data_IF_176178963306
#
_entry.id   IF_176178963306
#
_cell.length_a   1.000
_cell.length_b   1.000
_cell.length_c   1.000
_cell.angle_alpha   90.00
_cell.angle_beta   90.00
_cell.angle_gamma   90.00
#
_symmetry.space_group_name_H-M   'P 1'
#
loop_
_entity.id
_entity.type
_entity.pdbx_description
1 polymer ?
#
# COMPACT_ATOMS: atom_id res chain seq x y z
N UNK A 1 9.47 16.61 -3.21
CA UNK A 1 8.46 15.59 -2.34
C UNK A 1 7.22 14.90 -2.81
N UNK A 2 6.90 13.93 -2.77
CA UNK A 2 5.45 12.99 -3.37
C UNK A 2 4.53 13.66 -2.54
N UNK A 3 3.39 14.31 -3.78
CA UNK A 3 2.12 13.85 -3.14
C UNK A 3 1.29 13.10 -2.64
N UNK A 4 0.90 12.50 -1.77
CA UNK A 4 0.11 11.63 -1.25
C UNK A 4 -1.03 11.76 -1.18
N UNK A 5 -2.30 11.24 -2.08
CA UNK A 5 -3.54 11.77 -2.17
C UNK A 5 -4.77 10.44 -1.47
N UNK A 6 -5.85 10.72 -1.19
CA UNK A 6 -6.29 9.80 -0.55
C UNK A 6 -6.88 8.92 -2.03
N UNK A 7 -6.97 7.84 -1.87
CA UNK A 7 -7.54 6.56 -2.41
C UNK A 7 -9.05 6.24 -2.30
N UNK A 8 -10.08 6.82 -3.03
CA UNK A 8 -11.30 6.68 -2.21
C UNK A 8 -12.18 5.73 -3.34
N UNK A 9 -12.17 5.19 -4.27
CA UNK A 9 -13.31 4.57 -5.15
C UNK A 9 -12.96 3.17 -4.44
N UNK A 10 -14.18 2.06 -4.53
CA UNK A 10 -14.18 1.15 -4.14
C UNK A 10 -13.51 -0.16 -5.53
N UNK A 11 -13.60 0.28 -6.50
CA UNK A 11 -13.57 -0.16 -7.62
C UNK A 11 -11.69 0.02 -7.39
N UNK A 12 -11.27 1.19 -7.21
CA UNK A 12 -9.60 0.93 -7.29
C UNK A 12 -9.25 -0.04 -6.05
N UNK A 13 -9.67 0.04 -5.20
CA UNK A 13 -8.84 -1.10 -4.35
C UNK A 13 -9.94 -1.71 -4.46
N UNK A 14 -10.49 -2.63 -5.67
CA UNK A 14 -10.39 -4.33 -6.08
C UNK A 14 -9.16 -4.35 -7.10
N UNK A 15 -9.00 -3.55 -7.89
CA UNK A 15 -8.34 -3.46 -9.19
C UNK A 15 -6.71 -3.51 -8.18
N UNK A 16 -6.27 -2.42 -7.27
CA UNK A 16 -4.97 -2.60 -6.28
C UNK A 16 -5.26 -3.56 -5.79
N UNK A 17 -5.61 -4.37 -5.13
CA UNK A 17 -6.29 -5.69 -4.74
C UNK A 17 -5.63 -7.20 -5.60
N UNK A 18 -6.02 -7.17 -6.98
CA UNK A 18 -5.42 -7.83 -8.07
C UNK A 18 -3.80 -7.31 -8.25
N UNK A 19 -3.73 -6.61 -7.77
CA UNK A 19 -1.84 -6.17 -8.15
C UNK A 19 -0.87 -6.80 -8.06
N UNK A 20 -0.12 -5.91 -7.59
CA UNK A 20 1.57 -6.42 -6.65
C UNK A 20 0.63 -6.29 -4.92
N UNK A 21 1.57 -7.32 -4.55
CA UNK A 21 1.35 -7.37 -3.27
C UNK A 21 2.42 -7.77 -1.99
N UNK A 22 2.43 -7.22 -1.07
CA UNK A 22 3.82 -7.72 -0.28
C UNK A 22 3.54 -7.49 0.98
N UNK A 23 3.79 -9.05 1.89
CA UNK A 23 3.46 -8.79 3.10
C UNK A 23 4.20 -8.80 4.21
N UNK A 24 4.09 -8.01 5.04
CA UNK A 24 5.07 -8.16 5.97
C UNK A 24 4.22 -8.38 7.62
N UNK A 25 5.32 -8.48 8.51
CA UNK A 25 4.34 -9.04 9.75
C UNK A 25 3.24 -7.98 10.11
N UNK A 26 3.26 -6.98 10.14
CA UNK A 26 2.66 -5.90 10.65
C UNK A 26 1.38 -5.56 9.85
N UNK A 27 1.83 -5.26 8.40
CA UNK A 27 0.48 -5.28 7.31
C UNK A 27 0.95 -5.70 6.07
N UNK A 28 0.22 -5.15 5.16
CA UNK A 28 0.06 -5.88 4.02
C UNK A 28 0.00 -4.43 3.04
N UNK A 29 1.05 -4.35 2.16
CA UNK A 29 0.87 -3.40 1.17
C UNK A 29 0.39 -3.87 -0.58
N UNK A 30 -0.64 -3.43 -1.23
CA UNK A 30 -0.79 -3.61 -2.50
C UNK A 30 -0.69 -2.69 -3.21
N UNK A 31 -0.52 -2.64 -4.31
CA UNK A 31 0.00 -1.66 -5.39
C UNK A 31 -0.34 -1.94 -6.71
N UNK A 32 -0.70 -1.19 -7.22
CA UNK A 32 -1.27 -0.76 -9.10
C UNK A 32 -1.21 0.30 -9.78
N UNK A 33 -0.69 0.17 -11.01
CA UNK A 33 -0.30 1.67 -11.26
C UNK A 33 -2.10 2.34 -11.97
N UNK A 34 -1.62 3.59 -11.47
CA UNK A 34 -2.76 4.64 -11.59
C UNK A 34 -3.64 4.56 -12.43
N UNK A 35 -4.75 4.62 -13.04
CA UNK A 35 -5.32 4.80 -14.21
C UNK A 35 -6.52 5.89 -13.83
N UNK A 36 -6.02 7.08 -15.52
CA UNK A 36 -6.83 7.83 -15.26
C UNK A 36 -8.35 7.72 -15.25
N UNK A 37 -9.17 8.79 -15.00
CA UNK A 37 -10.90 8.22 -15.28
C UNK A 37 -11.55 9.70 -15.46
N UNK A 38 -12.70 10.21 -15.96
CA UNK A 38 -13.48 11.14 -16.22
C UNK A 38 -13.39 11.98 -14.81
N UNK A 39 -13.17 10.92 -13.69
CA UNK A 39 -13.44 11.36 -12.32
C UNK A 39 -12.05 11.61 -11.70
N UNK A 40 -10.95 11.37 -11.96
CA UNK A 40 -10.19 10.94 -11.12
C UNK A 40 -8.85 11.95 -12.48
N UNK A 41 -8.13 12.38 -11.75
CA UNK A 41 -6.72 13.10 -12.20
C UNK A 41 -5.51 12.36 -11.52
N UNK A 42 -4.73 12.23 -12.49
CA UNK A 42 -3.29 12.01 -11.94
C UNK A 42 -2.15 12.42 -11.99
N UNK A 43 -2.08 13.70 -10.95
CA UNK A 43 -0.82 14.53 -10.80
C UNK A 43 0.44 13.76 -11.07
N UNK A 44 1.21 14.46 -11.51
CA UNK A 44 2.88 13.69 -12.57
C UNK A 44 3.37 13.72 -11.21
N UNK A 45 3.30 13.94 -9.57
CA UNK A 45 4.37 14.26 -8.79
C UNK A 45 3.20 13.97 -7.38
N UNK A 46 2.24 12.72 -7.71
CA UNK A 46 1.48 12.10 -7.07
C UNK A 46 1.08 11.09 -6.62
N UNK A 47 1.12 10.35 -5.67
CA UNK A 47 -0.09 8.67 -5.73
C UNK A 47 -0.89 8.75 -4.77
N UNK A 48 -1.79 7.70 -4.58
CA UNK A 48 -2.96 7.32 -4.11
C UNK A 48 -2.95 6.59 -3.12
N UNK A 49 -2.95 6.46 -1.63
CA UNK A 49 -3.26 5.62 -0.72
C UNK A 49 -4.24 5.52 -0.75
N UNK A 50 -4.54 4.08 -0.16
CA UNK A 50 -6.02 3.57 0.85
C UNK A 50 -5.59 2.96 1.58
N UNK A 51 -6.62 2.40 2.98
CA UNK A 51 -6.16 1.85 3.66
C UNK A 51 -7.53 0.75 4.44
N UNK A 52 -7.13 -0.20 4.20
CA UNK A 52 -8.22 -1.03 4.55
C UNK A 52 -8.36 -1.98 5.99
N UNK A 53 -8.67 -2.48 6.42
CA UNK A 53 -8.99 -2.63 7.94
C UNK A 53 -10.17 -3.94 8.49
N UNK A 54 -9.80 -5.12 7.90
CA UNK A 54 -11.55 -5.78 7.82
C UNK A 54 -12.38 -6.06 9.09
N UNK A 55 -12.96 -6.66 9.43
CA UNK A 55 -13.94 -6.92 10.83
C UNK A 55 -12.87 -8.22 11.27
N UNK A 56 -11.96 -9.03 10.83
CA UNK A 56 -11.69 -10.24 11.31
C UNK A 56 -10.43 -9.29 12.02
N UNK A 57 -9.91 -8.42 12.02
CA UNK A 57 -8.80 -7.52 12.81
C UNK A 57 -9.23 -7.60 14.13
N UNK A 58 -10.11 -6.90 14.27
CA UNK A 58 -11.05 -6.76 15.79
C UNK A 58 -12.39 -6.23 15.75
N UNK A 59 -12.70 -5.75 16.61
CA UNK A 59 -13.78 -4.22 17.11
C UNK A 59 -13.80 -3.20 16.53
N UNK A 60 -14.60 -2.50 16.59
CA UNK A 60 -14.44 -1.08 15.75
C UNK A 60 -13.49 -0.45 16.29
N UNK A 61 -13.40 -0.24 17.46
CA UNK A 61 -12.33 0.34 18.53
C UNK A 61 -10.91 -0.06 18.15
N UNK A 62 -10.33 -1.24 17.71
CA UNK A 62 -9.41 -1.76 17.35
C UNK A 62 -9.06 -1.57 15.92
N UNK A 63 -10.10 -1.96 15.15
CA UNK A 63 -9.64 -0.98 13.58
C UNK A 63 -9.62 -0.06 13.52
N UNK A 64 -10.04 0.87 14.55
CA UNK A 64 -10.18 3.17 14.28
C UNK A 64 -8.37 2.83 14.71
N UNK A 65 -8.02 2.07 15.98
CA UNK A 65 -6.09 2.48 16.20
C UNK A 65 -5.62 2.26 15.31
N UNK A 66 -5.72 0.50 14.38
CA UNK A 66 -5.04 -0.07 13.38
C UNK A 66 -4.79 1.19 12.16
N UNK A 67 -6.35 1.72 11.96
CA UNK A 67 -6.22 2.75 10.58
C UNK A 67 -5.11 3.65 10.72
N UNK A 68 -5.11 4.73 12.38
CA UNK A 68 -4.58 5.76 12.64
C UNK A 68 -3.06 5.70 12.73
N UNK A 69 -3.00 4.17 13.34
CA UNK A 69 -1.60 3.92 12.92
C UNK A 69 -0.59 3.56 11.54
N UNK A 70 -1.23 3.45 10.85
CA UNK A 70 -0.72 3.01 9.80
C UNK A 70 -0.80 4.44 9.05
N UNK A 71 -2.06 4.97 9.11
CA UNK A 71 -2.01 7.30 8.64
C UNK A 71 -0.70 7.03 9.06
N UNK A 72 -0.32 7.22 10.26
CA UNK A 72 0.74 8.15 11.00
C UNK A 72 1.99 7.57 10.22
N UNK A 73 2.30 6.12 10.40
CA UNK A 73 3.37 5.47 9.91
C UNK A 73 3.26 5.93 8.34
N UNK A 74 2.20 6.12 7.40
CA UNK A 74 2.36 6.21 6.22
C UNK A 74 2.89 7.75 5.88
N UNK A 75 2.92 8.69 7.39
CA UNK A 75 3.17 9.91 6.85
C UNK A 75 4.51 10.24 6.95
N UNK A 76 5.34 9.29 7.46
CA UNK A 76 6.75 9.51 7.59
C UNK A 76 7.33 8.76 6.50
N UNK A 77 6.73 7.55 5.82
CA UNK A 77 7.47 7.13 5.14
C UNK A 77 7.10 7.28 3.42
N UNK A 78 5.59 7.24 3.11
CA UNK A 78 5.26 7.65 1.72
C UNK A 78 5.87 8.66 1.05
N UNK A 79 6.03 10.12 1.57
CA UNK A 79 6.39 11.00 0.71
C UNK A 79 7.73 11.05 0.42
N UNK A 80 8.55 10.31 0.98
CA UNK A 80 10.23 9.95 0.13
C UNK A 80 10.67 8.75 -0.38
N UNK A 81 9.43 8.23 -0.32
CA UNK A 81 9.79 6.31 -0.73
C UNK A 81 8.80 6.01 -1.42
N UNK A 82 7.28 6.61 -1.80
CA UNK A 82 6.51 6.08 -2.68
C UNK A 82 6.79 6.50 -4.09
N UNK A 83 5.81 6.04 -5.46
CA UNK A 83 6.58 6.19 -6.63
C UNK A 83 5.41 6.93 -6.97
N UNK A 84 5.42 7.90 -7.82
CA UNK A 84 4.45 9.00 -8.68
C UNK A 84 3.60 7.68 -9.72
N UNK A 85 2.45 8.14 -9.61
CA UNK A 85 1.47 7.57 -10.74
C UNK A 85 0.93 5.94 -10.10
N UNK A 86 0.76 5.78 -8.93
CA UNK A 86 0.51 4.36 -8.48
C UNK A 86 -0.32 4.43 -7.26
N UNK A 87 -1.26 3.42 -7.28
CA UNK A 87 -2.35 3.17 -6.46
C UNK A 87 -1.91 1.98 -5.66
N UNK A 88 -1.68 2.89 -4.03
CA UNK A 88 -1.56 1.96 -2.92
C UNK A 88 -2.41 1.65 -1.95
N UNK A 89 -2.56 0.31 -1.58
CA UNK A 89 -3.56 -0.01 -0.18
C UNK A 89 -2.94 -0.52 0.52
N UNK A 90 -3.02 -0.08 2.02
CA UNK A 90 -2.09 -0.32 3.41
C UNK A 90 -3.23 -1.57 3.93
N UNK A 91 -3.30 -2.63 4.00
CA UNK A 91 -3.70 -3.49 5.08
C UNK A 91 -3.79 -3.39 6.19
N UNK A 92 -4.62 -3.49 7.15
CA UNK A 92 -4.11 -3.70 8.92
C UNK A 92 -4.66 -5.14 9.04
N UNK A 93 -3.32 -5.67 9.46
CA UNK A 93 -3.32 -6.94 9.96
C UNK A 93 -3.70 -7.24 11.71
N UNK A 94 -4.01 -8.28 12.09
CA UNK A 94 -4.06 -8.46 13.53
C UNK A 94 -3.71 -7.64 14.41
N UNK A 95 -2.23 -7.72 14.37
CA UNK A 95 -1.26 -7.01 15.19
C UNK A 95 -0.67 -5.62 15.11
N UNK A 96 -1.73 -5.23 13.78
CA UNK A 96 -1.16 -3.28 13.34
C UNK A 96 -1.56 -2.97 15.07
N UNK A 97 -2.26 -3.03 15.68
CA UNK A 97 -2.99 -2.30 16.79
C UNK A 97 -2.12 -2.03 17.58
N UNK A 98 -1.38 -3.71 17.90
CA UNK A 98 -0.59 -3.54 18.98
C UNK A 98 1.03 -3.47 18.48
N UNK A 99 1.95 -3.64 17.99
CA UNK A 99 3.20 -3.78 16.83
C UNK A 99 3.66 -2.18 17.62
N UNK A 100 5.15 -2.11 17.85
CA UNK A 100 5.78 -1.10 18.37
C UNK A 100 6.04 -0.27 17.06
N UNK A 101 5.28 1.12 17.41
CA UNK A 101 5.34 2.12 16.27
C UNK A 101 6.87 1.84 15.41
N UNK A 102 8.03 2.47 15.92
CA UNK A 102 9.01 1.81 15.25
C UNK A 102 9.32 0.84 14.14
N UNK A 103 8.78 -0.07 14.72
CA UNK A 103 8.56 -1.61 14.21
C UNK A 103 8.02 -1.60 12.65
N UNK A 104 6.75 -0.90 12.72
CA UNK A 104 5.57 -0.43 12.04
C UNK A 104 5.61 0.24 11.17
N UNK A 105 6.45 1.42 11.29
CA UNK A 105 7.32 2.33 9.76
C UNK A 105 8.43 1.39 9.96
N UNK A 106 9.26 0.88 9.98
CA UNK A 106 10.15 0.34 9.65
C UNK A 106 9.73 -0.70 8.48
N UNK A 107 8.97 -1.87 8.84
CA UNK A 107 8.62 -2.57 8.12
C UNK A 107 7.35 -2.25 6.93
N UNK A 108 6.66 -0.98 7.08
CA UNK A 108 6.14 -0.07 5.99
C UNK A 108 7.52 0.09 4.76
N UNK A 109 8.07 0.65 5.36
CA UNK A 109 9.70 0.99 4.01
C UNK A 109 9.94 0.33 3.41
N UNK A 110 10.33 -0.82 4.29
CA UNK A 110 10.56 -2.58 3.66
C UNK A 110 9.48 -2.81 2.83
N UNK A 111 8.67 -2.84 2.74
CA UNK A 111 7.68 -3.16 2.59
C UNK A 111 7.20 -2.21 0.92
N UNK A 112 7.38 -1.37 1.34
CA UNK A 112 7.34 -0.06 0.06
C UNK A 112 8.61 0.45 -0.94
N UNK A 113 9.73 -0.33 -0.62
CA UNK A 113 11.00 -0.17 -0.99
C UNK A 113 10.52 -1.19 -2.11
N UNK A 114 10.47 -2.88 -1.30
CA UNK A 114 10.31 -4.17 -2.17
C UNK A 114 9.28 -4.09 -3.22
N UNK A 115 8.24 -3.19 -2.99
CA UNK A 115 7.12 -3.43 -4.12
C UNK A 115 7.76 -2.32 -5.31
N UNK A 116 8.26 -1.10 -4.64
CA UNK A 116 8.47 -0.25 -5.28
C UNK A 116 9.71 -0.78 -6.66
N UNK A 117 10.15 -1.72 -6.39
CA UNK A 117 11.64 -2.47 -6.57
C UNK A 117 11.06 -3.40 -7.57
N UNK A 118 9.81 -4.30 -7.72
CA UNK A 118 9.48 -4.80 -8.46
C UNK A 118 8.52 -3.76 -9.50
N UNK A 119 8.01 -2.98 -9.29
CA UNK A 119 7.65 -1.79 -10.19
C UNK A 119 8.44 -1.52 -11.10
N UNK A 120 9.58 -1.12 -10.58
CA UNK A 120 10.70 -0.29 -11.40
C UNK A 120 11.11 -1.73 -12.62
N UNK A 121 11.13 -3.16 -12.35
CA UNK A 121 11.90 -3.81 -13.11
C UNK A 121 11.33 -3.53 -14.35
N UNK A 122 12.12 -4.46 -15.67
CA UNK A 122 11.29 -4.17 -16.64
C UNK A 122 10.06 -5.46 -16.65
N UNK A 123 9.81 -5.48 -18.04
CA UNK A 123 8.47 -5.90 -17.98
C UNK A 123 8.74 -7.89 -18.28
N UNK A 124 9.91 -7.45 -19.34
CA UNK A 124 10.32 -8.42 -19.53
C UNK A 124 10.06 -9.54 -18.82
N UNK A 125 9.83 -9.19 -17.90
CA UNK A 125 10.03 -10.22 -16.88
C UNK A 125 8.80 -10.91 -16.86
N UNK A 126 8.97 -11.05 -17.29
CA UNK A 126 7.80 -11.81 -17.76
C UNK A 126 7.54 -12.61 -16.46
N UNK A 127 8.14 -12.58 -16.31
CA UNK A 127 8.43 -13.51 -15.88
C UNK A 127 7.85 -13.06 -14.63
N UNK A 128 7.48 -12.30 -14.77
CA UNK A 128 6.69 -11.81 -13.52
C UNK A 128 6.33 -12.40 -12.87
N UNK A 129 6.06 -12.85 -13.79
CA UNK A 129 4.94 -13.96 -13.40
C UNK A 129 5.54 -14.59 -12.37
N UNK A 130 6.70 -14.48 -12.41
CA UNK A 130 6.71 -15.02 -12.10
C UNK A 130 6.74 -14.54 -10.60
N UNK A 131 6.99 -14.08 -10.81
CA UNK A 131 6.94 -14.05 -9.83
C UNK A 131 6.01 -13.95 -8.63
N UNK A 132 4.87 -13.93 -9.24
CA UNK A 132 4.43 -14.16 -8.91
C UNK A 132 4.31 -15.01 -8.10
N UNK A 133 4.86 -15.37 -8.51
CA UNK A 133 4.42 -16.60 -7.78
C UNK A 133 5.37 -16.36 -7.41
N UNK A 134 5.87 -15.75 -6.99
CA UNK A 134 6.90 -15.60 -6.30
C UNK A 134 6.76 -15.14 -5.33
N UNK A 135 5.41 -15.19 -5.15
CA UNK A 135 4.86 -14.76 -3.99
C UNK A 135 4.58 -15.73 -3.24
N UNK A 136 4.62 -15.86 -3.68
CA UNK A 136 4.35 -16.47 -2.58
C UNK A 136 4.88 -16.68 -2.54
#
# INVERSE_FOLDING_TARGET
MLKVLILKKRKDFVRVAQGLKVAAPGLILQAAQSLSSPHREIPEDGCFLGYTVTKKVGKAHIRNRSKRRLRAAAREVFPDNARAKIDYVLIGRYNTADIEFKKLVSEMKKALCKINKIISEPQDKTDAKKADDIAD
#
